data_IF_465059120888
#
_entry.id   IF_465059120888
#
_cell.length_a   1.000
_cell.length_b   1.000
_cell.length_c   1.000
_cell.angle_alpha   90.00
_cell.angle_beta   90.00
_cell.angle_gamma   90.00
#
_symmetry.space_group_name_H-M   'P 1'
#
loop_
_entity.id
_entity.type
_entity.pdbx_description
1 polymer ?
#
# COMPACT_ATOMS: atom_id res chain seq x y z
N UNK A 1 -0.39 -1.26 -7.91
CA UNK A 1 1.28 -1.19 -8.01
C UNK A 1 1.65 -0.19 -6.41
N UNK A 2 2.10 -0.71 -5.75
CA UNK A 2 2.41 -0.83 -4.21
C UNK A 2 3.58 -1.64 -3.75
N UNK A 3 4.77 -1.31 -2.79
CA UNK A 3 5.35 -1.95 -2.33
C UNK A 3 4.91 -2.68 -1.20
N UNK A 4 4.02 -1.97 -0.76
CA UNK A 4 3.39 -2.90 1.14
C UNK A 4 2.84 -3.93 0.28
N UNK A 5 1.77 -3.61 -0.85
CA UNK A 5 0.68 -5.15 -1.10
C UNK A 5 1.93 -5.98 -1.81
N UNK A 6 2.96 -5.32 -2.72
CA UNK A 6 3.85 -6.41 -3.12
C UNK A 6 4.48 -7.19 -1.92
N UNK A 7 5.05 -6.63 -0.92
CA UNK A 7 5.75 -7.15 0.54
C UNK A 7 4.89 -8.54 0.74
N UNK A 8 3.43 -7.74 1.02
CA UNK A 8 2.22 -9.43 1.96
C UNK A 8 2.25 -10.00 0.92
N UNK A 9 2.29 -9.68 -0.53
CA UNK A 9 2.42 -11.51 -1.21
C UNK A 9 3.52 -12.18 -1.42
N UNK A 10 5.23 -11.74 -1.33
CA UNK A 10 6.28 -11.95 -0.94
C UNK A 10 6.05 -13.27 0.37
N UNK A 11 5.44 -12.03 1.15
CA UNK A 11 5.38 -13.05 2.90
C UNK A 11 4.67 -14.01 2.52
N UNK A 12 3.85 -14.15 1.74
CA UNK A 12 2.82 -15.19 1.31
C UNK A 12 3.02 -16.17 0.53
N UNK A 13 4.61 -16.03 -0.29
CA UNK A 13 4.77 -16.92 -0.81
C UNK A 13 4.33 -16.85 -2.91
N UNK A 14 3.49 -16.40 -2.75
CA UNK A 14 2.98 -15.95 -4.27
C UNK A 14 3.78 -15.72 -5.04
N UNK A 15 4.32 -14.48 -4.57
CA UNK A 15 5.53 -14.08 -5.53
C UNK A 15 6.93 -14.53 -5.18
N UNK A 16 8.41 -14.86 -6.12
CA UNK A 16 9.20 -14.44 -5.83
C UNK A 16 9.93 -13.18 -5.28
N UNK A 17 10.74 -13.61 -4.54
CA UNK A 17 11.80 -12.29 -3.58
C UNK A 17 12.76 -11.40 -4.96
N UNK A 18 12.70 -12.34 -6.35
CA UNK A 18 13.50 -11.51 -6.84
C UNK A 18 12.43 -10.93 -7.64
N UNK A 19 11.42 -11.04 -8.15
CA UNK A 19 9.90 -10.78 -8.44
C UNK A 19 9.82 -9.65 -7.67
N UNK A 20 9.64 -9.28 -7.12
CA UNK A 20 9.12 -8.97 -5.69
C UNK A 20 10.01 -7.49 -5.77
N UNK A 21 11.17 -7.68 -5.60
CA UNK A 21 12.44 -6.94 -6.00
C UNK A 21 12.05 -5.84 -7.01
N UNK A 22 12.74 -6.72 -8.17
CA UNK A 22 11.59 -5.68 -9.23
C UNK A 22 10.99 -5.22 -9.50
N UNK A 23 9.44 -5.52 -8.70
CA UNK A 23 8.28 -4.96 -8.89
C UNK A 23 8.78 -3.67 -7.85
N UNK A 24 9.21 -3.56 -6.87
CA UNK A 24 9.24 -2.37 -6.05
C UNK A 24 10.28 -1.37 -6.60
N UNK A 25 10.87 -1.72 -7.46
CA UNK A 25 12.09 -0.66 -8.35
C UNK A 25 11.26 -0.07 -8.89
N UNK A 26 10.25 -1.22 -10.15
CA UNK A 26 9.39 -0.84 -11.45
C UNK A 26 8.44 0.75 -11.09
N UNK A 27 7.60 -0.06 -9.35
CA UNK A 27 6.77 0.95 -8.69
C UNK A 27 7.32 2.27 -8.74
N UNK A 28 8.65 2.48 -7.94
CA UNK A 28 9.17 3.70 -7.56
C UNK A 28 9.19 4.48 -8.43
N UNK A 29 10.38 4.07 -9.62
CA UNK A 29 10.40 4.42 -11.26
C UNK A 29 9.32 5.01 -11.32
N UNK A 30 8.33 4.40 -11.94
CA UNK A 30 7.24 4.48 -12.03
C UNK A 30 6.13 5.75 -12.05
N UNK A 31 6.34 5.52 -10.57
CA UNK A 31 5.62 6.63 -9.51
C UNK A 31 6.62 7.90 -9.53
N UNK A 32 7.95 7.78 -9.59
CA UNK A 32 8.45 9.14 -9.84
C UNK A 32 8.25 9.87 -11.33
N UNK A 33 8.77 8.88 -12.63
CA UNK A 33 7.99 9.14 -14.11
C UNK A 33 6.87 9.92 -14.01
N UNK A 34 5.60 9.29 -13.58
CA UNK A 34 4.76 9.75 -13.83
C UNK A 34 4.74 11.34 -12.84
N UNK A 35 4.80 11.40 -11.60
CA UNK A 35 5.21 12.76 -11.53
C UNK A 35 5.79 14.06 -12.12
N UNK A 36 6.77 13.53 -12.65
CA UNK A 36 7.70 14.83 -13.55
C UNK A 36 6.11 14.62 -14.80
N UNK A 37 5.98 13.57 -15.10
CA UNK A 37 5.01 13.95 -16.42
C UNK A 37 4.07 14.27 -15.73
N UNK A 38 3.59 14.34 -14.81
CA UNK A 38 2.29 15.56 -14.39
C UNK A 38 2.93 17.13 -14.55
N UNK A 39 4.12 17.24 -13.27
CA UNK A 39 5.04 18.42 -13.62
C UNK A 39 4.89 18.98 -15.19
N UNK A 40 5.37 18.34 -16.27
CA UNK A 40 5.61 18.77 -17.80
C UNK A 40 3.75 19.00 -17.85
N UNK A 41 2.63 18.29 -18.02
CA UNK A 41 1.50 18.76 -17.89
C UNK A 41 1.05 19.76 -17.51
N UNK A 42 1.16 20.19 -16.26
CA UNK A 42 0.86 21.36 -15.40
C UNK A 42 1.93 22.51 -15.54
N UNK A 43 3.19 22.61 -16.56
CA UNK A 43 4.45 23.53 -16.97
C UNK A 43 4.59 24.07 -15.91
N UNK A 44 4.70 22.95 -14.75
CA UNK A 44 5.79 22.84 -13.77
C UNK A 44 7.65 23.24 -13.40
N UNK A 45 8.36 23.17 -13.01
CA UNK A 45 9.62 22.72 -12.88
C UNK A 45 9.44 21.04 -12.93
N UNK A 46 10.21 20.63 -13.55
CA UNK A 46 9.93 19.25 -13.82
C UNK A 46 10.50 18.58 -12.71
N UNK A 47 11.41 18.93 -12.16
CA UNK A 47 12.28 18.31 -11.18
C UNK A 47 11.94 19.69 -9.71
N UNK A 48 11.46 18.88 -8.76
CA UNK A 48 11.02 19.61 -7.69
C UNK A 48 11.61 18.31 -6.06
N UNK A 49 11.84 19.26 -5.07
CA UNK A 49 11.89 18.88 -3.87
C UNK A 49 10.68 19.38 -2.81
N UNK A 50 10.09 18.43 -2.41
CA UNK A 50 8.85 19.07 -1.83
C UNK A 50 9.40 19.44 -0.32
N UNK A 51 8.78 20.19 0.21
CA UNK A 51 8.86 21.23 1.56
C UNK A 51 7.67 20.85 2.38
N UNK A 52 6.44 20.50 2.00
CA UNK A 52 5.11 20.44 2.50
C UNK A 52 5.37 19.59 3.58
N UNK A 53 5.34 19.68 4.66
CA UNK A 53 5.15 19.48 5.96
C UNK A 53 4.29 17.98 6.59
N UNK A 54 4.49 16.81 6.40
CA UNK A 54 3.44 15.86 6.65
C UNK A 54 3.83 14.72 7.63
N UNK A 55 3.57 15.44 8.96
CA UNK A 55 4.12 14.78 9.96
C UNK A 55 3.47 14.40 11.27
N UNK A 56 3.45 13.95 12.44
CA UNK A 56 2.78 13.94 13.65
C UNK A 56 1.52 12.56 14.20
N UNK A 57 1.45 12.12 14.64
CA UNK A 57 1.26 10.79 15.18
C UNK A 57 -0.58 10.45 14.27
N UNK A 58 -1.11 11.43 14.30
CA UNK A 58 -2.15 11.67 13.83
C UNK A 58 -2.44 11.08 12.18
N UNK A 59 -1.48 11.66 11.47
CA UNK A 59 -0.85 11.00 10.00
C UNK A 59 -0.44 9.89 9.85
N UNK A 60 0.78 9.52 10.87
CA UNK A 60 1.30 8.34 10.70
C UNK A 60 0.07 7.24 10.70
N UNK A 61 -1.14 7.83 12.39
CA UNK A 61 -1.70 6.39 12.29
C UNK A 61 -2.97 6.41 10.80
N UNK A 62 -2.99 7.70 10.42
CA UNK A 62 -4.12 7.28 9.05
C UNK A 62 -3.50 6.47 8.33
N UNK A 63 -1.96 6.71 7.87
CA UNK A 63 -1.15 5.91 6.81
C UNK A 63 -0.99 4.90 6.96
N UNK A 64 -1.55 4.02 8.57
CA UNK A 64 -1.61 2.60 9.49
C UNK A 64 -2.91 2.06 8.66
N UNK A 65 -3.92 2.64 8.54
CA UNK A 65 -5.31 2.74 8.96
C UNK A 65 -5.74 2.45 7.66
N UNK A 66 -5.39 3.52 6.54
CA UNK A 66 -5.04 3.38 5.01
C UNK A 66 -4.65 2.16 4.62
N UNK A 67 -3.00 1.91 4.67
CA UNK A 67 -2.75 0.82 4.19
C UNK A 67 -3.33 -0.38 4.30
N UNK A 68 -3.65 -0.56 6.06
CA UNK A 68 -4.04 -1.67 6.87
C UNK A 68 -5.55 -2.08 5.64
N UNK A 69 -6.64 -1.13 5.51
CA UNK A 69 -7.80 -1.56 4.88
C UNK A 69 -7.88 -1.59 3.48
N UNK A 70 -6.55 -1.03 2.95
CA UNK A 70 -6.60 -1.28 1.43
C UNK A 70 -6.00 -3.25 1.47
N UNK A 71 -5.06 -3.50 2.12
CA UNK A 71 -4.14 -4.74 2.24
C UNK A 71 -5.63 -5.70 2.56
N UNK A 72 -6.31 -5.40 3.62
CA UNK A 72 -7.06 -6.06 3.97
C UNK A 72 -8.22 -6.50 3.13
N UNK A 73 -8.64 -5.05 2.35
CA UNK A 73 -9.87 -5.55 1.29
C UNK A 73 -9.02 -5.94 -0.26
N UNK A 74 -8.42 -5.74 0.01
CA UNK A 74 -7.44 -6.83 -1.12
C UNK A 74 -7.56 -8.32 -0.96
N UNK A 75 -7.06 -8.65 0.08
CA UNK A 75 -7.05 -10.10 0.80
C UNK A 75 -8.36 -10.39 1.01
N UNK A 76 -9.13 -9.91 1.33
CA UNK A 76 -10.67 -10.10 1.59
C UNK A 76 -11.69 -10.81 0.14
N UNK A 77 -10.80 -9.65 -0.74
CA UNK A 77 -11.20 -9.73 -2.13
C UNK A 77 -10.59 -10.70 -3.43
N UNK A 78 -9.70 -11.34 -2.77
CA UNK A 78 -9.05 -12.37 -3.47
C UNK A 78 -9.67 -13.80 -3.00
N UNK A 79 -10.50 -13.79 -1.05
CA UNK A 79 -10.90 -15.29 -0.89
C UNK A 79 -12.58 -15.04 -1.29
N UNK A 80 -13.08 -14.05 -1.38
CA UNK A 80 -15.07 -13.88 -1.64
C UNK A 80 -15.38 -13.40 -3.24
N UNK A 81 -14.29 -13.00 -3.78
CA UNK A 81 -15.02 -12.21 -4.99
C UNK A 81 -13.86 -11.56 -5.47
N UNK A 82 -12.44 -12.16 -6.13
CA UNK A 82 -11.47 -11.70 -7.25
C UNK A 82 -11.57 -11.27 -7.70
N UNK A 83 -12.76 -11.08 -8.97
CA UNK A 83 -13.38 -10.73 -9.80
C UNK A 83 -13.25 -8.89 -10.10
N UNK A 84 -13.72 -8.67 -8.02
CA UNK A 84 -14.03 -7.31 -7.85
C UNK A 84 -13.00 -6.28 -7.63
N UNK A 85 -11.76 -6.95 -7.34
CA UNK A 85 -10.79 -6.56 -6.64
C UNK A 85 -10.10 -5.05 -7.07
N UNK A 86 -10.78 -4.90 -8.37
CA UNK A 86 -9.90 -3.52 -9.09
C UNK A 86 -11.16 -2.25 -8.39
N UNK A 87 -12.40 -2.90 -8.72
CA UNK A 87 -13.33 -1.80 -7.90
C UNK A 87 -13.43 -1.93 -6.63
N UNK A 88 -12.94 -2.73 -5.87
CA UNK A 88 -12.62 -2.66 -4.26
C UNK A 88 -11.67 -1.78 -3.72
N UNK A 89 -10.06 -1.86 -4.56
CA UNK A 89 -8.95 -1.32 -4.21
C UNK A 89 -9.49 0.30 -4.95
N UNK A 90 -10.21 0.67 -5.98
CA UNK A 90 -10.28 1.77 -6.56
C UNK A 90 -11.45 2.81 -5.30
N UNK A 91 -12.70 2.09 -5.37
CA UNK A 91 -13.24 2.72 -3.93
C UNK A 91 -12.83 2.70 -2.46
N UNK A 92 -12.00 1.99 -2.07
CA UNK A 92 -11.33 2.04 -0.80
C UNK A 92 -10.03 3.21 -0.50
N UNK A 93 -9.28 3.17 -1.65
CA UNK A 93 -8.56 4.71 -1.72
C UNK A 93 -9.10 6.30 -2.08
N UNK A 94 -9.89 5.73 -2.61
CA UNK A 94 -11.14 7.18 -3.13
C UNK A 94 -11.97 7.40 -1.55
N UNK A 95 -12.60 6.73 -0.72
CA UNK A 95 -12.47 6.56 0.78
C UNK A 95 -11.78 7.14 1.32
N UNK A 96 -10.96 6.35 1.44
CA UNK A 96 -9.70 6.82 2.27
C UNK A 96 -8.68 7.99 1.91
N UNK A 97 -8.65 8.77 0.95
CA UNK A 97 -8.69 9.79 0.67
C UNK A 97 -9.49 10.73 1.34
N UNK A 98 -10.40 10.46 1.50
CA UNK A 98 -11.93 11.54 2.61
C UNK A 98 -11.95 11.07 3.76
N UNK A 99 -11.59 9.96 4.36
CA UNK A 99 -11.83 9.85 6.06
C UNK A 99 -10.27 9.73 6.52
N UNK A 100 -9.25 9.51 6.02
CA UNK A 100 -7.96 9.93 6.59
C UNK A 100 -7.65 11.12 6.58
N UNK A 101 -6.77 11.55 7.53
CA UNK A 101 -6.28 13.13 8.14
C UNK A 101 -4.81 13.12 6.95
N UNK A 102 -4.42 12.25 6.47
CA UNK A 102 -2.79 12.09 5.58
C UNK A 102 -3.26 12.06 4.24
N UNK A 103 -4.31 12.34 3.84
CA UNK A 103 -5.13 12.03 2.31
C UNK A 103 -4.56 10.85 1.71
N UNK A 104 -4.34 9.79 2.72
CA UNK A 104 -4.19 8.47 2.13
C UNK A 104 -3.24 7.83 0.84
N UNK A 105 -1.62 8.09 1.05
CA UNK A 105 -0.59 7.67 0.16
C UNK A 105 -1.16 6.21 0.24
N UNK A 106 -1.30 5.32 1.68
CA UNK A 106 -0.99 4.12 1.45
C UNK A 106 0.03 2.62 0.89
N UNK A 107 0.71 3.61 0.22
CA UNK A 107 2.00 3.66 -0.66
C UNK A 107 3.33 4.08 -0.68
N UNK A 108 4.32 3.35 -0.19
CA UNK A 108 5.54 3.68 -0.38
C UNK A 108 6.00 4.31 -1.46
N UNK A 109 6.05 3.52 -2.75
CA UNK A 109 5.97 4.36 -3.41
C UNK A 109 5.27 5.86 -4.30
N UNK A 110 4.02 5.63 -3.88
CA UNK A 110 3.60 7.25 -3.93
C UNK A 110 3.96 8.25 -2.91
N UNK A 111 4.35 7.78 -1.67
CA UNK A 111 5.21 8.61 -0.70
C UNK A 111 6.28 9.05 -1.62
N UNK A 112 7.24 8.18 -1.76
CA UNK A 112 8.49 8.58 -2.66
C UNK A 112 8.01 9.58 -3.73
N UNK A 113 7.10 9.26 -4.80
CA UNK A 113 7.24 9.87 -5.86
C UNK A 113 7.01 11.31 -5.34
N UNK A 114 5.56 11.33 -4.18
CA UNK A 114 5.34 13.06 -3.84
C UNK A 114 6.88 13.35 -2.75
N UNK A 115 7.30 12.86 -2.81
CA UNK A 115 8.58 13.72 -2.16
C UNK A 115 9.35 14.29 -3.39
N UNK A 116 9.61 14.65 -4.62
CA UNK A 116 9.73 14.98 -5.60
C UNK A 116 8.81 15.76 -6.33
N UNK A 117 7.60 16.31 -5.48
CA UNK A 117 6.58 16.82 -6.06
C UNK A 117 6.30 18.15 -4.92
N UNK A 118 6.80 19.62 -5.02
CA UNK A 118 6.65 20.68 -4.49
C UNK A 118 5.05 21.10 -4.48
N UNK A 119 4.03 20.75 -3.87
CA UNK A 119 3.03 20.85 -4.33
C UNK A 119 2.03 20.40 -3.16
N UNK A 120 0.89 20.57 -3.00
CA UNK A 120 -0.26 20.23 -1.76
C UNK A 120 -0.30 18.88 -2.18
N UNK A 121 0.14 18.06 -2.79
CA UNK A 121 0.36 16.36 -2.92
C UNK A 121 1.55 16.04 -1.90
N UNK A 122 2.37 17.37 -1.94
CA UNK A 122 3.68 16.52 -1.23
C UNK A 122 3.92 16.35 -0.28
N UNK A 123 5.01 15.50 0.37
CA UNK A 123 5.85 14.86 1.17
C UNK A 123 7.30 15.29 1.55
N UNK A 124 7.34 16.03 2.68
CA UNK A 124 9.03 16.58 3.05
C UNK A 124 9.77 15.50 2.94
N UNK A 125 10.95 15.05 2.44
CA UNK A 125 11.72 14.08 2.45
C UNK A 125 12.00 13.18 3.47
N UNK A 126 12.15 14.10 4.23
CA UNK A 126 12.51 13.75 6.09
C UNK A 126 11.41 13.09 6.75
N UNK A 127 10.07 13.56 6.53
CA UNK A 127 8.76 13.20 7.21
C UNK A 127 8.35 11.66 6.49
N UNK A 128 8.93 11.24 5.41
CA UNK A 128 8.69 10.05 4.61
C UNK A 128 8.86 8.35 5.55
N UNK A 129 10.37 8.55 5.93
CA UNK A 129 10.35 7.80 6.71
C UNK A 129 8.90 6.83 7.55
N UNK A 130 8.86 7.92 8.51
CA UNK A 130 7.50 7.35 9.22
C UNK A 130 5.91 6.81 8.37
N UNK A 131 5.59 7.48 7.16
CA UNK A 131 5.34 7.28 6.25
C UNK A 131 4.76 5.54 6.42
N UNK A 132 6.20 5.36 5.31
CA UNK A 132 6.42 4.57 4.87
C UNK A 132 6.27 3.18 5.93
N UNK A 133 6.89 3.02 7.33
CA UNK A 133 7.20 2.65 8.02
C UNK A 133 5.12 2.43 8.60
N UNK A 134 4.72 3.24 8.78
CA UNK A 134 3.06 3.19 9.07
C UNK A 134 2.44 2.26 8.15
N UNK A 135 2.79 2.85 6.52
CA UNK A 135 2.17 1.72 5.61
C UNK A 135 2.32 0.35 5.48
N UNK A 136 4.04 0.05 5.94
CA UNK A 136 4.18 -1.27 5.98
C UNK A 136 3.59 -1.90 6.99
N UNK A 137 3.19 -0.95 8.47
CA UNK A 137 2.71 -1.92 9.60
C UNK A 137 1.22 -2.23 9.32
N UNK A 138 0.93 -1.27 8.54
CA UNK A 138 -0.76 -1.52 8.12
C UNK A 138 -1.06 -2.56 7.64
N UNK A 139 0.13 -2.63 6.00
CA UNK A 139 -0.28 -4.07 5.18
C UNK A 139 0.38 -5.54 5.87
N UNK A 140 1.22 -5.51 6.98
CA UNK A 140 1.60 -6.03 8.09
C UNK A 140 0.56 -6.43 8.61
N UNK A 141 -0.52 -6.00 9.53
CA UNK A 141 -1.10 -6.02 10.07
C UNK A 141 -2.41 -6.90 9.69
N UNK A 142 -2.95 -6.20 8.55
CA UNK A 142 -3.96 -6.38 7.56
C UNK A 142 -3.66 -7.92 7.28
N UNK A 143 -2.52 -8.37 6.47
CA UNK A 143 -2.08 -9.77 6.45
C UNK A 143 -2.86 -10.57 7.67
N UNK A 144 -1.69 -10.30 8.62
CA UNK A 144 -1.71 -11.31 9.77
C UNK A 144 -3.71 -11.35 10.31
N UNK A 145 -4.00 -10.30 10.87
CA UNK A 145 -5.84 -10.24 10.87
C UNK A 145 -6.62 -11.01 9.34
N UNK A 146 -6.37 -10.72 8.11
CA UNK A 146 -6.99 -11.64 7.26
C UNK A 146 -6.63 -13.10 7.28
N UNK A 147 -5.02 -12.70 7.13
CA UNK A 147 -4.95 -14.78 7.41
C UNK A 147 -5.87 -15.51 8.31
N UNK A 148 -5.72 -14.99 9.59
CA UNK A 148 -6.50 -15.49 11.00
C UNK A 148 -7.82 -15.43 10.49
N UNK A 149 -8.70 -14.81 10.12
CA UNK A 149 -9.65 -14.72 9.90
C UNK A 149 -10.51 -14.74 9.01
N UNK A 150 -10.10 -15.33 8.12
CA UNK A 150 -10.04 -15.78 6.20
C UNK A 150 -9.74 -17.36 6.13
N UNK A 151 -8.82 -17.93 7.54
CA UNK A 151 -8.74 -19.34 7.27
C UNK A 151 -9.81 -20.70 6.95
N UNK A 152 -8.83 -21.12 6.48
CA UNK A 152 -10.18 -22.12 6.52
C UNK A 152 -9.89 -23.03 7.31
N UNK A 153 -11.33 -23.85 8.27
CA UNK A 153 -11.11 -24.99 9.12
C UNK A 153 -10.44 -26.44 8.58
N UNK A 154 -8.78 -26.37 9.39
CA UNK A 154 -8.59 -27.50 8.58
C UNK A 154 -9.17 -29.19 9.19
N UNK A 155 -9.39 -29.55 7.48
CA UNK A 155 -9.95 -30.72 7.40
C UNK A 155 -9.93 -31.69 9.26
N UNK A 156 -10.24 -31.61 10.05
CA UNK A 156 -10.22 -33.19 11.07
C UNK A 156 -9.63 -34.10 10.27
N UNK A 157 -8.59 -34.31 10.55
CA UNK A 157 -7.57 -35.96 9.85
C UNK A 157 -8.35 -37.04 10.44
N UNK A 158 -9.47 -37.49 9.60
CA UNK A 158 -10.53 -38.61 10.02
C UNK A 158 -9.15 -39.85 10.54
N UNK A 159 -9.57 -40.23 11.49
CA UNK A 159 -8.56 -41.09 12.91
C UNK A 159 -9.10 -42.18 12.02
N UNK A 160 -8.38 -43.05 10.74
CA UNK A 160 -8.91 -44.34 10.28
C UNK A 160 -8.84 -45.23 11.43
N UNK A 161 -10.04 -45.77 11.41
CA UNK A 161 -10.33 -46.68 12.39
C UNK A 161 -9.79 -47.72 11.82
N UNK A 162 -8.36 -48.43 12.68
CA UNK A 162 -7.98 -49.52 12.56
C UNK A 162 -9.25 -50.44 12.75
N UNK A 163 -9.21 -51.48 11.49
CA UNK A 163 -9.86 -52.73 11.39
C UNK A 163 -8.69 -54.06 11.61
#
# INVERSE_FOLDING_TARGET
FNPAVTLVFALRREIDANAALTYVIAQIVGGIAGTLLAHAMFELPVLQISQTVRTGNGQWIAELVAAFGLVFTILAGLRFRSDAIPWLVGLYITAAYWFTASTSFANPAVAIARAVSNTFAGIRPIDLPAFIVAELLGALLAMALAGWLLAEPKPIRQMRAAK
#
